data_IF_765976745142
#
_entry.id   IF_765976745142
#
_cell.length_a   1.000
_cell.length_b   1.000
_cell.length_c   1.000
_cell.angle_alpha   90.00
_cell.angle_beta   90.00
_cell.angle_gamma   90.00
#
_symmetry.space_group_name_H-M   'P 1'
#
loop_
_entity.id
_entity.type
_entity.pdbx_description
1 polymer ?
#
# COMPACT_ATOMS: atom_id res chain seq x y z
N UNK A 1 -23.80 55.42 -40.11
CA UNK A 1 -23.63 54.47 -38.71
C UNK A 1 -24.12 52.98 -39.22
N UNK A 2 -22.87 52.51 -38.79
CA UNK A 2 -22.84 50.37 -38.78
C UNK A 2 -23.31 50.54 -37.04
N UNK A 3 -24.17 49.48 -37.77
CA UNK A 3 -24.46 48.17 -36.69
C UNK A 3 -24.84 47.39 -37.51
N UNK A 4 -23.97 46.12 -38.15
CA UNK A 4 -23.51 44.66 -37.89
C UNK A 4 -24.29 43.33 -36.96
N UNK A 5 -24.90 42.62 -38.10
CA UNK A 5 -25.59 41.34 -37.43
C UNK A 5 -24.73 40.76 -36.65
N UNK A 6 -25.37 40.16 -35.27
CA UNK A 6 -24.60 39.72 -34.24
C UNK A 6 -25.09 38.11 -34.66
N UNK A 7 -23.98 37.16 -35.33
CA UNK A 7 -24.43 35.70 -35.51
C UNK A 7 -24.30 35.12 -33.86
N UNK A 8 -25.63 34.96 -33.43
CA UNK A 8 -25.36 34.37 -31.76
C UNK A 8 -24.85 33.03 -31.98
N UNK A 9 -23.55 32.81 -32.17
CA UNK A 9 -22.66 31.73 -31.83
C UNK A 9 -23.17 31.25 -31.00
N UNK A 10 -23.91 30.38 -30.38
CA UNK A 10 -23.91 29.06 -29.33
C UNK A 10 -22.72 28.78 -29.31
N UNK A 11 -21.89 28.91 -28.32
CA UNK A 11 -20.71 28.36 -27.81
C UNK A 11 -22.06 27.75 -26.66
N UNK A 12 -22.06 26.45 -26.94
CA UNK A 12 -22.39 25.75 -25.87
C UNK A 12 -20.91 25.64 -25.16
N UNK A 13 -20.56 26.44 -24.31
CA UNK A 13 -19.52 25.99 -23.06
C UNK A 13 -20.14 24.03 -22.36
N UNK A 14 -19.93 23.59 -23.03
CA UNK A 14 -19.70 22.04 -22.00
C UNK A 14 -18.96 22.04 -21.08
N UNK A 15 -19.19 22.38 -20.46
CA UNK A 15 -18.30 22.51 -18.73
C UNK A 15 -18.24 21.18 -18.79
N UNK A 16 -17.74 20.97 -19.16
CA UNK A 16 -16.79 19.29 -19.01
C UNK A 16 -16.59 19.18 -16.93
N UNK A 17 -17.84 18.10 -16.83
CA UNK A 17 -17.81 18.03 -15.42
C UNK A 17 -16.23 17.70 -15.75
N UNK A 18 -15.10 17.65 -14.79
CA UNK A 18 -13.79 17.49 -14.46
C UNK A 18 -14.73 16.36 -13.63
N UNK A 19 -14.41 14.93 -15.16
CA UNK A 19 -14.55 13.75 -14.61
C UNK A 19 -13.36 13.75 -13.53
N UNK A 20 -13.89 13.05 -12.30
CA UNK A 20 -12.81 12.27 -11.52
C UNK A 20 -12.58 11.28 -12.12
N UNK A 21 -11.00 11.79 -12.49
CA UNK A 21 -10.03 10.62 -13.10
C UNK A 21 -9.66 9.13 -12.25
N UNK A 22 -9.43 8.02 -13.12
CA UNK A 22 -9.66 6.79 -12.85
C UNK A 22 -9.55 6.35 -11.16
N UNK A 23 -10.51 5.67 -10.93
CA UNK A 23 -9.66 5.02 -9.13
C UNK A 23 -9.42 3.85 -9.35
N UNK A 24 -8.18 3.57 -9.26
CA UNK A 24 -7.75 1.80 -9.25
C UNK A 24 -7.26 1.49 -7.60
N UNK A 25 -7.68 0.40 -7.51
CA UNK A 25 -6.98 -0.54 -6.35
C UNK A 25 -6.43 -1.16 -6.77
N UNK A 26 -5.01 -1.42 -6.48
CA UNK A 26 -4.32 -3.01 -6.63
C UNK A 26 -4.41 -3.65 -5.61
N UNK A 27 -4.55 -5.10 -5.44
CA UNK A 27 -4.40 -5.98 -4.37
C UNK A 27 -3.25 -7.20 -4.99
N UNK A 28 -2.38 -7.55 -4.42
CA UNK A 28 -1.49 -8.70 -4.41
C UNK A 28 -2.31 -10.16 -4.49
N UNK A 29 -2.40 -10.89 -4.93
CA UNK A 29 -3.05 -12.32 -4.97
C UNK A 29 -3.29 -12.93 -3.47
N UNK A 30 -2.22 -12.50 -2.64
CA UNK A 30 -2.04 -12.88 -1.47
C UNK A 30 -3.07 -12.14 -0.18
N UNK A 31 -2.84 -10.81 -0.80
CA UNK A 31 -3.86 -10.03 -0.09
C UNK A 31 -5.18 -10.40 -0.29
N UNK A 32 -5.56 -10.46 -1.56
CA UNK A 32 -6.36 -10.84 -1.82
C UNK A 32 -7.68 -12.00 -1.42
N UNK A 33 -6.99 -13.30 -1.80
CA UNK A 33 -7.22 -14.23 -0.62
C UNK A 33 -7.36 -14.23 0.95
N UNK A 34 -6.76 -13.55 1.26
CA UNK A 34 -6.58 -12.66 2.67
C UNK A 34 -8.22 -12.42 3.09
N UNK A 35 -8.30 -11.47 2.28
CA UNK A 35 -9.43 -10.74 2.83
C UNK A 35 -10.76 -11.31 2.07
N UNK A 36 -10.77 -11.91 0.89
CA UNK A 36 -11.74 -13.38 0.55
C UNK A 36 -11.95 -14.07 1.99
N UNK A 37 -10.69 -14.77 2.58
CA UNK A 37 -11.28 -15.81 4.29
C UNK A 37 -12.11 -14.60 5.06
N UNK A 38 -11.37 -13.46 5.31
CA UNK A 38 -11.60 -12.89 6.72
C UNK A 38 -12.99 -12.19 5.98
N UNK A 39 -13.53 -11.88 5.24
CA UNK A 39 -14.89 -11.63 4.75
C UNK A 39 -15.91 -12.41 4.95
N UNK A 40 -15.51 -13.85 4.59
CA UNK A 40 -15.88 -14.63 5.13
C UNK A 40 -16.10 -15.19 6.85
N UNK A 41 -15.55 -15.04 7.27
CA UNK A 41 -15.19 -14.84 9.25
C UNK A 41 -16.16 -13.62 9.68
N UNK A 42 -15.87 -12.48 9.27
CA UNK A 42 -16.29 -11.38 9.40
C UNK A 42 -16.70 -10.20 8.30
N UNK A 43 -17.94 -10.44 7.87
CA UNK A 43 -18.41 -9.89 6.58
C UNK A 43 -18.23 -8.40 6.82
N UNK A 44 -17.69 -7.83 5.99
CA UNK A 44 -17.77 -6.01 5.47
C UNK A 44 -19.16 -5.83 5.40
N UNK A 45 -19.12 -4.67 5.68
CA UNK A 45 -20.18 -3.90 5.40
C UNK A 45 -20.15 -3.02 4.18
N UNK A 46 -21.54 -2.98 3.22
CA UNK A 46 -21.29 -2.08 1.83
C UNK A 46 -21.00 -0.90 2.31
N UNK A 47 -20.21 -0.31 3.39
CA UNK A 47 -19.14 0.61 2.97
C UNK A 47 -17.77 0.70 3.28
N UNK A 48 -17.60 -0.69 3.78
CA UNK A 48 -16.36 -0.93 4.30
C UNK A 48 -15.22 -0.29 2.98
N UNK A 49 -14.02 0.20 4.00
CA UNK A 49 -12.93 0.48 2.55
C UNK A 49 -12.10 -0.69 2.27
N UNK A 50 -12.61 -1.72 2.59
CA UNK A 50 -11.67 -2.90 2.29
C UNK A 50 -12.20 -3.58 1.32
N UNK A 51 -13.83 -3.72 0.96
CA UNK A 51 -14.62 -4.35 -0.30
C UNK A 51 -14.03 -4.41 -1.12
N UNK A 52 -13.43 -3.13 -2.07
CA UNK A 52 -12.88 -3.12 -3.24
C UNK A 52 -11.13 -4.68 -3.32
N UNK A 53 -10.73 -4.60 -2.28
CA UNK A 53 -9.93 -5.55 -2.05
C UNK A 53 -10.10 -7.08 -1.73
N UNK A 54 -11.71 -7.31 -1.70
CA UNK A 54 -12.09 -8.95 -1.25
C UNK A 54 -11.83 -9.12 -3.11
N UNK A 55 -11.43 -10.46 -2.98
CA UNK A 55 -11.28 -11.21 -4.02
C UNK A 55 -12.28 -12.18 -4.03
N UNK A 56 -12.78 -12.25 -5.43
CA UNK A 56 -13.90 -12.86 -5.92
C UNK A 56 -14.10 -14.54 -5.36
N UNK A 57 -15.06 -15.29 -4.56
CA UNK A 57 -15.32 -16.64 -4.15
C UNK A 57 -14.53 -17.31 -5.21
N UNK A 58 -15.28 -17.31 -6.60
CA UNK A 58 -14.62 -18.02 -7.51
C UNK A 58 -13.92 -17.68 -8.69
N UNK A 59 -12.71 -16.71 -8.13
CA UNK A 59 -11.62 -16.18 -8.91
C UNK A 59 -10.49 -17.33 -9.25
N UNK A 60 -10.07 -17.65 -10.54
CA UNK A 60 -9.38 -18.56 -10.78
C UNK A 60 -7.81 -17.69 -10.29
N UNK A 61 -6.91 -18.60 -9.67
CA UNK A 61 -5.55 -17.93 -9.32
C UNK A 61 -4.65 -17.63 -10.51
N UNK A 62 -5.02 -17.42 -11.50
CA UNK A 62 -4.50 -16.84 -13.09
C UNK A 62 -4.54 -15.27 -12.22
N UNK A 63 -3.80 -14.92 -12.34
CA UNK A 63 -3.38 -12.60 -12.73
C UNK A 63 -3.38 -12.98 -14.01
N UNK A 64 -3.47 -11.41 -14.43
CA UNK A 64 -4.27 -10.47 -13.26
C UNK A 64 -5.84 -10.58 -13.57
N UNK A 65 -6.46 -10.64 -12.67
CA UNK A 65 -8.05 -10.22 -12.26
C UNK A 65 -8.39 -8.84 -12.29
N UNK A 66 -9.72 -8.22 -13.01
CA UNK A 66 -10.16 -6.95 -13.00
C UNK A 66 -11.56 -7.15 -12.75
N UNK A 67 -11.95 -6.22 -11.94
CA UNK A 67 -13.25 -5.67 -11.50
C UNK A 67 -13.39 -4.18 -11.60
N UNK A 68 -14.86 -4.08 -11.63
CA UNK A 68 -15.49 -2.89 -11.75
C UNK A 68 -15.96 -2.73 -10.24
N UNK A 69 -16.17 -1.84 -9.54
CA UNK A 69 -16.61 -1.92 -8.17
C UNK A 69 -17.61 -1.07 -8.46
N UNK A 70 -18.91 -1.06 -7.15
CA UNK A 70 -20.04 -0.31 -7.09
C UNK A 70 -20.01 1.07 -7.54
N UNK A 71 -18.84 1.55 -7.15
CA UNK A 71 -18.35 3.08 -7.04
C UNK A 71 -17.80 3.46 -8.91
N UNK A 72 -17.81 2.38 -9.68
CA UNK A 72 -17.26 2.85 -10.53
C UNK A 72 -15.53 2.74 -10.73
N UNK A 73 -14.95 2.79 -9.51
CA UNK A 73 -13.67 2.65 -9.40
C UNK A 73 -13.19 1.54 -9.58
N UNK A 74 -11.88 0.49 -10.04
CA UNK A 74 -11.53 -0.57 -10.58
C UNK A 74 -10.50 -1.24 -10.22
N UNK A 75 -10.87 -2.72 -9.42
CA UNK A 75 -9.92 -3.52 -8.99
C UNK A 75 -9.10 -4.51 -9.70
N UNK A 76 -7.56 -4.06 -9.43
CA UNK A 76 -6.94 -5.09 -10.35
C UNK A 76 -6.37 -6.06 -9.39
N UNK A 77 -6.21 -7.32 -8.97
CA UNK A 77 -5.64 -8.27 -8.45
C UNK A 77 -4.30 -8.64 -9.19
N UNK A 78 -3.33 -8.87 -8.94
CA UNK A 78 -2.12 -8.94 -9.23
C UNK A 78 -1.01 -9.77 -8.65
N UNK A 79 0.10 -10.74 -9.69
CA UNK A 79 1.05 -11.29 -9.36
C UNK A 79 2.32 -10.78 -8.80
N UNK A 80 3.00 -9.62 -9.72
CA UNK A 80 4.01 -8.74 -10.49
C UNK A 80 3.67 -7.59 -11.01
N UNK A 81 4.79 -6.91 -10.50
CA UNK A 81 4.48 -5.68 -10.77
C UNK A 81 4.67 -5.10 -12.31
N UNK A 82 4.73 -5.81 -13.11
CA UNK A 82 4.86 -5.74 -14.83
C UNK A 82 3.59 -6.03 -14.80
N UNK A 83 2.98 -7.38 -14.79
CA UNK A 83 1.55 -7.72 -14.74
C UNK A 83 0.27 -6.36 -14.48
N UNK A 84 0.65 -5.78 -13.11
CA UNK A 84 -0.22 -4.57 -12.99
C UNK A 84 0.33 -3.34 -13.68
N UNK A 85 1.33 -3.18 -13.41
CA UNK A 85 1.07 -1.26 -14.15
C UNK A 85 0.99 -1.40 -15.92
N UNK A 86 1.17 -2.90 -16.72
CA UNK A 86 0.57 -2.97 -18.14
C UNK A 86 -0.98 -3.21 -17.84
N UNK A 87 -1.13 -3.70 -17.33
CA UNK A 87 -3.44 -3.51 -16.81
C UNK A 87 -3.75 -2.55 -16.76
N UNK A 88 -2.89 -1.62 -15.61
CA UNK A 88 -3.54 -0.25 -15.08
C UNK A 88 -3.62 0.95 -16.66
N UNK A 89 -2.43 0.35 -17.56
CA UNK A 89 -2.03 1.42 -18.65
C UNK A 89 -3.51 1.03 -19.52
N UNK A 90 -3.56 -0.16 -19.65
CA UNK A 90 -4.67 -0.89 -20.85
C UNK A 90 -5.92 -0.36 -20.36
N UNK A 91 -5.82 -0.22 -19.32
CA UNK A 91 -7.64 -0.02 -18.24
C UNK A 91 -7.88 1.73 -19.20
N UNK A 92 -6.61 2.10 -18.04
CA UNK A 92 -6.96 3.50 -18.40
C UNK A 92 -6.81 4.11 -20.27
N UNK A 93 -6.17 3.65 -20.74
CA UNK A 93 -6.68 3.46 -22.66
C UNK A 93 -7.92 3.22 -23.02
N UNK A 94 -8.38 2.18 -22.16
CA UNK A 94 -9.42 1.46 -22.78
C UNK A 94 -10.85 2.48 -22.59
N UNK A 95 -10.74 3.42 -21.23
CA UNK A 95 -11.49 3.76 -20.76
C UNK A 95 -11.76 5.69 -21.59
N UNK A 96 -10.10 5.69 -21.77
CA UNK A 96 -9.80 6.97 -22.18
C UNK A 96 -9.88 8.16 -20.94
N UNK A 97 -9.89 7.48 -20.04
CA UNK A 97 -9.74 8.52 -18.20
C UNK A 97 -7.93 8.37 -18.13
N UNK A 98 -7.62 9.17 -17.51
CA UNK A 98 -6.53 9.61 -16.79
C UNK A 98 -6.09 8.80 -15.08
N UNK A 99 -5.40 7.96 -14.63
CA UNK A 99 -5.62 8.18 -13.39
C UNK A 99 -5.33 8.90 -12.33
N UNK A 100 -6.18 9.25 -11.25
CA UNK A 100 -6.07 10.20 -10.62
C UNK A 100 -5.93 9.22 -8.99
N UNK A 101 -6.02 8.10 -8.96
CA UNK A 101 -5.84 7.90 -7.82
C UNK A 101 -5.31 6.38 -7.95
N UNK A 102 -3.90 5.63 -7.17
CA UNK A 102 -3.98 4.41 -7.16
C UNK A 102 -3.71 4.14 -5.70
N UNK A 103 -4.46 3.12 -5.50
CA UNK A 103 -4.60 2.41 -4.23
C UNK A 103 -3.98 1.51 -4.48
N UNK A 104 -2.62 1.09 -3.49
CA UNK A 104 -1.75 -0.70 -3.91
C UNK A 104 -1.15 -0.91 -2.38
N UNK A 105 -2.67 -1.97 -2.48
CA UNK A 105 -2.51 -3.17 -1.06
C UNK A 105 -1.27 -4.57 -1.52
N UNK A 106 -0.51 -4.53 -0.54
CA UNK A 106 0.28 -5.80 -0.57
C UNK A 106 0.80 -5.78 0.76
N UNK A 107 1.39 -6.97 0.89
CA UNK A 107 2.65 -7.03 1.54
C UNK A 107 3.53 -6.63 1.84
N UNK A 108 4.22 -5.38 2.68
CA UNK A 108 4.78 -4.31 2.41
C UNK A 108 6.38 -4.91 3.06
N UNK A 109 7.18 -4.33 2.96
CA UNK A 109 8.75 -4.35 3.79
C UNK A 109 9.46 -3.05 3.98
N UNK A 110 10.31 -2.75 4.68
CA UNK A 110 10.66 -1.51 4.81
C UNK A 110 11.41 -1.07 3.11
N UNK A 111 10.91 -0.33 2.11
CA UNK A 111 11.50 0.62 1.21
C UNK A 111 10.91 -0.79 -0.12
N UNK A 112 9.81 -0.90 -0.05
CA UNK A 112 9.59 -1.87 -0.99
C UNK A 112 8.20 -2.55 -0.57
N UNK A 113 7.76 -3.45 -1.74
CA UNK A 113 6.56 -4.48 -1.23
C UNK A 113 7.00 -6.18 -1.76
N UNK A 114 6.49 -7.24 -0.72
CA UNK A 114 6.77 -8.28 -0.89
C UNK A 114 5.91 -8.94 -2.06
N UNK A 115 6.42 -8.96 -3.20
CA UNK A 115 6.03 -9.51 -4.20
C UNK A 115 7.42 -9.41 -5.59
N UNK A 116 7.15 -10.46 -6.53
CA UNK A 116 8.02 -10.17 -7.90
C UNK A 116 8.09 -9.07 -8.88
N UNK A 117 8.74 -8.54 -9.08
CA UNK A 117 8.61 -7.60 -10.17
C UNK A 117 7.82 -8.19 -11.70
N UNK A 118 8.70 -9.24 -11.64
CA UNK A 118 7.76 -9.83 -13.16
C UNK A 118 7.66 -11.19 -13.10
N UNK A 119 7.32 -12.17 -14.38
CA UNK A 119 7.15 -13.69 -14.13
C UNK A 119 7.98 -14.22 -14.15
N UNK A 120 9.56 -13.92 -14.83
CA UNK A 120 10.84 -14.60 -14.87
C UNK A 120 11.04 -14.51 -13.67
N UNK A 121 11.20 -13.48 -12.52
CA UNK A 121 11.64 -13.69 -11.20
C UNK A 121 10.75 -14.29 -10.07
N UNK A 122 9.41 -13.86 -10.47
CA UNK A 122 8.16 -14.83 -9.95
C UNK A 122 8.73 -16.27 -9.84
N UNK A 123 9.35 -16.93 -10.74
CA UNK A 123 10.00 -17.96 -10.57
C UNK A 123 11.31 -18.53 -10.52
N UNK A 124 12.02 -17.29 -9.49
CA UNK A 124 13.30 -17.64 -9.34
C UNK A 124 13.36 -18.04 -7.86
N UNK A 125 14.16 -18.96 -7.25
CA UNK A 125 14.78 -19.27 -5.94
C UNK A 125 14.16 -18.27 -5.22
N UNK A 126 14.73 -17.24 -5.60
CA UNK A 126 14.71 -15.86 -4.11
C UNK A 126 13.03 -15.42 -3.88
N UNK A 127 12.34 -15.96 -4.78
CA UNK A 127 10.38 -15.92 -4.88
C UNK A 127 9.53 -16.96 -4.37
N UNK A 128 10.67 -18.18 -4.25
CA UNK A 128 10.04 -18.99 -3.40
C UNK A 128 9.14 -19.08 -2.54
N UNK A 129 9.58 -18.24 -1.19
CA UNK A 129 8.48 -18.39 -0.34
C UNK A 129 6.71 -17.52 -0.74
N UNK A 130 7.18 -16.61 -1.43
CA UNK A 130 6.11 -15.43 -1.86
C UNK A 130 5.27 -16.74 -2.84
N UNK A 131 6.05 -17.56 -3.49
CA UNK A 131 5.12 -17.99 -4.63
C UNK A 131 4.21 -18.83 -3.88
N UNK A 132 4.71 -20.13 -2.65
CA UNK A 132 4.40 -20.32 -1.49
C UNK A 132 3.03 -20.55 -1.10
N UNK A 133 3.23 -18.65 0.03
CA UNK A 133 1.78 -17.64 0.06
C UNK A 133 1.14 -17.18 -0.75
N UNK A 134 1.26 -16.80 -1.73
CA UNK A 134 0.24 -16.43 -2.83
C UNK A 134 -0.20 -17.72 -3.52
N UNK A 135 0.36 -19.12 -3.65
CA UNK A 135 -0.21 -20.08 -4.46
C UNK A 135 -1.08 -20.87 -3.10
N UNK A 136 -0.77 -20.53 -1.59
CA UNK A 136 -1.78 -21.30 -0.97
C UNK A 136 -2.76 -21.05 -0.48
N UNK A 137 -3.76 -21.62 0.34
CA UNK A 137 -4.85 -21.16 0.72
C UNK A 137 -5.57 -20.03 1.19
N UNK A 138 -6.75 -19.88 0.78
CA UNK A 138 -7.20 -18.34 1.44
C UNK A 138 -6.98 -18.47 3.22
N UNK A 139 -7.19 -19.97 3.76
CA UNK A 139 -6.87 -19.92 4.88
C UNK A 139 -5.67 -19.56 5.44
N UNK A 140 -5.02 -20.00 4.28
CA UNK A 140 -2.85 -19.75 4.96
C UNK A 140 -2.68 -18.36 4.97
N UNK A 141 -3.46 -17.38 3.95
CA UNK A 141 -2.91 -16.50 3.98
C UNK A 141 -3.79 -15.32 4.86
N UNK A 142 -5.15 -15.65 5.35
CA UNK A 142 -5.62 -15.14 6.12
C UNK A 142 -4.82 -15.50 7.72
N UNK A 143 -4.21 -16.51 8.33
CA UNK A 143 -3.10 -17.17 8.74
C UNK A 143 -2.27 -16.52 9.18
N UNK A 144 -1.66 -16.03 8.40
CA UNK A 144 -0.25 -15.23 8.24
C UNK A 144 -0.61 -14.32 8.69
N UNK A 145 -1.67 -13.38 8.74
CA UNK A 145 -1.99 -11.74 9.12
C UNK A 145 -2.01 -11.80 10.56
N UNK A 146 -2.98 -12.89 11.24
CA UNK A 146 -3.09 -13.06 12.76
C UNK A 146 -2.36 -14.02 13.22
N UNK A 147 -1.00 -14.12 12.75
CA UNK A 147 0.29 -14.92 13.45
C UNK A 147 0.53 -14.05 13.65
N UNK A 148 1.05 -13.67 15.12
CA UNK A 148 2.37 -13.03 15.95
C UNK A 148 3.97 -13.27 14.94
N UNK A 149 4.35 -12.18 14.67
CA UNK A 149 5.75 -12.27 14.30
C UNK A 149 6.53 -12.00 15.33
N UNK A 150 7.65 -13.05 14.57
CA UNK A 150 9.04 -13.15 15.67
C UNK A 150 9.75 -12.28 15.83
N UNK A 151 10.03 -11.74 16.90
CA UNK A 151 11.33 -11.01 17.34
C UNK A 151 12.09 -10.73 16.26
N UNK A 152 12.79 -12.00 16.16
CA UNK A 152 13.86 -11.70 15.16
C UNK A 152 13.39 -11.27 13.58
N UNK A 153 12.23 -11.52 13.40
CA UNK A 153 11.71 -10.68 11.67
C UNK A 153 11.65 -9.15 11.94
N UNK A 154 11.05 -8.93 13.20
CA UNK A 154 10.66 -7.44 13.76
C UNK A 154 12.01 -6.60 14.11
N UNK A 155 13.18 -7.42 14.24
CA UNK A 155 14.34 -6.62 14.65
C UNK A 155 15.01 -6.79 13.14
N UNK A 156 15.41 -7.81 12.57
CA UNK A 156 15.11 -7.56 11.06
C UNK A 156 14.30 -6.65 10.09
N UNK A 157 13.10 -6.70 10.04
CA UNK A 157 12.31 -5.36 9.89
C UNK A 157 13.16 -4.24 10.40
N UNK A 158 13.62 -3.34 11.64
CA UNK A 158 14.06 -2.48 11.97
C UNK A 158 15.25 -2.13 11.56
N UNK A 159 15.96 -3.65 10.95
CA UNK A 159 17.60 -3.39 10.60
C UNK A 159 17.66 -2.78 9.31
N UNK A 160 16.47 -3.46 8.30
CA UNK A 160 16.03 -2.91 6.57
C UNK A 160 15.52 -1.84 6.54
N UNK A 161 14.84 -1.34 7.82
CA UNK A 161 14.16 0.57 7.47
C UNK A 161 15.58 1.17 7.61
N UNK A 162 16.68 0.86 8.42
CA UNK A 162 17.39 1.94 8.66
C UNK A 162 18.93 1.63 7.60
N UNK A 163 19.35 0.41 6.97
CA UNK A 163 20.76 0.38 6.55
C UNK A 163 20.26 -0.25 5.43
N UNK A 164 19.18 -0.59 5.19
CA UNK A 164 18.67 -1.35 3.24
C UNK A 164 18.90 -2.94 3.62
N UNK A 165 18.33 -3.80 2.80
CA UNK A 165 19.42 -5.23 2.34
C UNK A 165 18.38 -5.40 1.78
N UNK A 166 18.74 -6.94 1.32
CA UNK A 166 18.73 -7.44 0.23
C UNK A 166 17.29 -8.78 0.56
N UNK A 167 16.29 -8.02 0.72
CA UNK A 167 14.73 -8.71 1.14
C UNK A 167 14.81 -10.01 -0.27
N UNK A 168 14.27 -10.78 -0.28
CA UNK A 168 14.03 -11.82 -1.21
C UNK A 168 12.57 -11.66 -1.64
N UNK A 169 12.49 -11.47 -2.98
CA UNK A 169 10.57 -10.79 -3.76
C UNK A 169 10.47 -10.06 -2.90
N UNK A 170 11.09 -8.68 -3.33
CA UNK A 170 11.15 -7.30 -3.10
C UNK A 170 11.06 -6.40 -3.99
N UNK A 171 9.96 -5.96 -4.31
CA UNK A 171 9.58 -4.84 -5.38
C UNK A 171 9.60 -3.09 -4.29
N UNK A 172 11.19 -3.20 -4.80
CA UNK A 172 11.88 -1.78 -3.71
C UNK A 172 11.88 -0.76 -5.49
N UNK A 173 12.60 0.12 -4.84
CA UNK A 173 12.31 1.78 -6.19
C UNK A 173 13.44 1.20 -7.57
N UNK A 174 14.84 0.24 -7.25
CA UNK A 174 15.06 -0.45 -8.82
C UNK A 174 14.43 -1.26 -9.16
N UNK A 175 13.22 -2.01 -8.94
CA UNK A 175 12.34 -3.07 -9.55
C UNK A 175 11.23 -2.06 -10.59
N UNK A 176 10.92 -0.94 -9.83
CA UNK A 176 10.08 0.17 -10.39
C UNK A 176 10.70 0.66 -11.38
N UNK A 177 11.89 1.20 -11.46
CA UNK A 177 12.49 2.44 -11.88
C UNK A 177 12.51 0.97 -13.51
N UNK A 178 13.09 -0.15 -13.24
CA UNK A 178 13.28 -1.50 -14.45
C UNK A 178 11.85 -1.53 -14.92
N UNK A 179 11.00 -1.81 -14.26
CA UNK A 179 9.69 -2.33 -14.84
C UNK A 179 9.31 -0.83 -15.86
N UNK A 180 8.86 0.34 -15.22
CA UNK A 180 8.17 1.60 -15.61
C UNK A 180 9.51 1.73 -16.88
N UNK A 181 10.33 1.46 -17.00
CA UNK A 181 11.14 1.86 -18.29
C UNK A 181 10.85 0.55 -19.50
N UNK A 182 10.00 -0.54 -19.25
CA UNK A 182 9.31 -1.59 -20.08
C UNK A 182 7.90 -1.30 -20.40
N UNK A 183 7.28 -0.63 -19.27
CA UNK A 183 5.89 0.06 -19.39
C UNK A 183 5.96 1.75 -19.89
N UNK A 184 6.46 1.79 -20.82
CA UNK A 184 6.75 3.42 -21.42
C UNK A 184 5.16 4.13 -21.25
N UNK A 185 3.99 3.28 -21.69
CA UNK A 185 2.51 3.42 -21.97
C UNK A 185 1.88 3.64 -20.56
N UNK A 186 2.44 3.93 -19.44
CA UNK A 186 1.86 4.01 -17.80
C UNK A 186 1.94 5.43 -17.65
N UNK A 187 2.84 6.15 -18.18
CA UNK A 187 3.66 7.33 -17.87
C UNK A 187 2.19 8.91 -18.05
N UNK A 188 1.91 8.27 -19.54
CA UNK A 188 0.76 9.30 -20.06
C UNK A 188 -0.75 9.11 -19.32
N UNK A 189 -0.97 7.72 -19.09
CA UNK A 189 -1.72 7.67 -18.53
C UNK A 189 -2.63 8.04 -16.66
N UNK A 190 -1.04 8.34 -16.22
CA UNK A 190 -1.02 9.39 -14.51
C UNK A 190 -1.80 10.66 -15.08
N UNK A 191 -2.93 10.91 -14.22
CA UNK A 191 -2.83 12.68 -13.80
C UNK A 191 -1.91 12.66 -13.12
N UNK A 192 -1.66 14.18 -13.53
CA UNK A 192 -0.99 15.34 -13.42
C UNK A 192 -0.80 15.80 -11.65
N UNK A 193 -1.66 15.25 -11.22
CA UNK A 193 -2.24 15.69 -9.89
C UNK A 193 -2.11 14.33 -8.59
N UNK A 194 -1.72 12.82 -9.72
CA UNK A 194 -1.39 11.60 -9.05
C UNK A 194 -1.60 11.60 -7.74
N UNK A 195 -2.86 10.71 -6.75
CA UNK A 195 -2.19 10.16 -5.65
C UNK A 195 -2.26 9.12 -5.54
N UNK A 196 -1.41 8.32 -5.37
CA UNK A 196 -0.93 7.08 -5.09
C UNK A 196 -0.23 6.93 -3.12
N UNK A 197 -1.56 5.58 -2.76
CA UNK A 197 -1.58 5.00 -1.90
C UNK A 197 -0.85 3.70 -1.48
N UNK A 198 0.06 3.52 -0.57
CA UNK A 198 1.06 2.36 -0.31
C UNK A 198 -0.04 1.94 0.58
N UNK A 199 -0.49 1.08 0.83
CA UNK A 199 -1.87 0.47 1.55
C UNK A 199 -0.95 -0.82 2.51
N UNK A 200 0.45 -0.46 3.33
CA UNK A 200 0.81 -1.31 3.75
C UNK A 200 1.63 -0.86 5.24
N UNK A 201 1.92 -1.53 6.55
CA UNK A 201 2.23 -0.12 7.44
C UNK A 201 3.66 -0.11 7.72
N UNK A 202 4.74 -1.25 7.07
CA UNK A 202 6.22 -1.62 6.56
C UNK A 202 6.69 -0.56 5.57
N UNK A 203 6.44 -0.04 4.49
CA UNK A 203 6.78 0.39 3.69
C UNK A 203 7.55 1.74 3.62
N UNK A 204 7.11 2.73 4.19
CA UNK A 204 7.57 4.27 4.48
C UNK A 204 8.68 3.77 5.75
N UNK A 205 9.07 2.76 6.18
CA UNK A 205 9.17 2.62 7.98
C UNK A 205 11.04 3.24 7.45
N UNK A 206 11.49 4.37 8.33
CA UNK A 206 12.98 4.41 8.91
C UNK A 206 14.07 5.16 7.35
N UNK A 207 14.75 5.54 7.02
CA UNK A 207 15.02 6.33 5.97
C UNK A 207 15.48 5.08 4.95
N UNK A 208 15.06 4.28 4.97
CA UNK A 208 15.16 3.28 3.85
C UNK A 208 13.69 3.54 2.73
N UNK A 209 12.72 3.47 3.37
CA UNK A 209 11.49 3.76 3.08
C UNK A 209 11.40 4.66 2.78
N UNK A 210 11.62 6.02 3.18
CA UNK A 210 11.46 7.54 3.05
C UNK A 210 12.15 7.68 1.79
N UNK A 211 13.59 7.15 1.26
CA UNK A 211 14.36 6.89 -0.15
C UNK A 211 13.22 6.53 -1.32
N UNK A 212 12.93 4.69 -0.42
CA UNK A 212 11.86 4.29 -1.88
C UNK A 212 10.71 5.62 -2.08
N UNK A 213 9.65 6.18 -1.30
CA UNK A 213 8.51 7.09 -1.30
C UNK A 213 9.05 7.87 -1.94
N UNK A 214 10.40 8.64 -2.09
CA UNK A 214 10.65 10.01 -2.79
C UNK A 214 11.19 9.46 -4.24
N UNK A 215 11.89 8.62 -4.44
CA UNK A 215 12.08 7.96 -5.32
C UNK A 215 10.95 7.23 -6.25
N UNK A 216 10.18 6.54 -5.86
CA UNK A 216 8.58 6.28 -6.61
C UNK A 216 7.70 7.41 -7.07
N UNK A 217 8.15 8.37 -6.21
CA UNK A 217 7.37 10.07 -6.53
C UNK A 217 7.98 10.34 -7.70
N UNK A 218 9.24 10.73 -7.76
CA UNK A 218 10.32 11.00 -9.17
C UNK A 218 10.02 10.04 -10.38
N UNK A 219 9.70 8.43 -10.18
CA UNK A 219 9.80 7.41 -11.33
C UNK A 219 7.87 7.82 -11.83
N UNK A 220 7.04 8.50 -10.71
CA UNK A 220 5.64 8.36 -11.87
C UNK A 220 5.19 9.57 -12.11
N UNK A 221 5.94 10.55 -10.98
CA UNK A 221 5.93 11.86 -11.37
C UNK A 221 5.72 12.68 -12.81
N UNK A 222 4.72 13.55 -12.97
CA UNK A 222 5.05 14.91 -13.54
C UNK A 222 5.13 16.28 -13.15
N UNK A 223 5.26 16.80 -13.20
CA UNK A 223 5.78 18.32 -13.22
C UNK A 223 5.24 19.09 -11.95
N UNK A 224 4.18 18.57 -11.67
CA UNK A 224 3.47 20.09 -10.57
C UNK A 224 3.03 19.41 -9.47
N UNK A 225 2.20 18.27 -8.69
CA UNK A 225 1.57 18.17 -7.76
C UNK A 225 1.30 16.48 -7.50
N UNK A 226 2.17 15.42 -7.45
CA UNK A 226 2.32 14.07 -7.42
C UNK A 226 2.45 13.80 -5.62
N UNK A 227 1.21 13.21 -4.73
CA UNK A 227 1.10 12.94 -3.62
C UNK A 227 1.52 10.87 -3.55
N UNK A 228 2.13 10.99 -2.51
CA UNK A 228 2.63 9.71 -2.09
C UNK A 228 1.86 9.50 -1.29
N UNK A 229 1.52 8.50 -0.63
CA UNK A 229 1.18 7.86 1.15
C UNK A 229 1.48 6.79 1.30
N UNK A 230 1.96 6.25 2.43
CA UNK A 230 2.53 5.21 2.80
C UNK A 230 2.37 5.22 4.64
N UNK A 231 1.26 4.05 4.59
CA UNK A 231 1.33 3.93 6.08
C UNK A 231 2.61 3.41 6.62
N UNK A 232 3.22 4.09 8.65
CA UNK A 232 3.99 3.29 9.00
C UNK A 232 3.44 2.97 10.24
N UNK A 233 2.69 3.06 10.52
CA UNK A 233 2.16 2.51 12.06
C UNK A 233 0.68 2.53 12.19
N UNK A 234 0.18 1.90 12.38
CA UNK A 234 -1.34 1.91 12.86
C UNK A 234 -1.55 0.74 13.83
N UNK A 235 -2.10 0.69 14.89
CA UNK A 235 -2.38 -0.12 15.85
C UNK A 235 -3.17 -1.36 15.52
N UNK A 236 -3.56 -1.89 16.33
CA UNK A 236 -4.65 -3.48 16.67
C UNK A 236 -5.72 -3.43 16.22
N UNK A 237 -6.30 -2.03 15.60
CA UNK A 237 -7.31 -2.29 14.63
C UNK A 237 -7.28 -1.97 13.42
N UNK A 238 -6.06 -2.42 12.97
CA UNK A 238 -6.11 -1.86 11.29
C UNK A 238 -5.43 -3.01 10.61
N UNK A 239 -6.81 -2.61 9.04
CA UNK A 239 -6.44 -3.47 8.18
C UNK A 239 -7.62 -4.84 7.79
N UNK A 240 -8.10 -5.57 8.89
CA UNK A 240 -9.12 -6.40 8.77
C UNK A 240 -9.13 -6.82 10.41
N UNK A 241 -10.56 -6.40 11.26
CA UNK A 241 -10.78 -6.50 12.03
C UNK A 241 -10.08 -6.42 13.54
N UNK A 242 -10.80 -6.15 15.19
CA UNK A 242 -10.34 -5.82 16.25
C UNK A 242 -9.07 -6.88 17.12
N UNK A 243 -8.71 -7.84 16.28
CA UNK A 243 -7.67 -8.35 16.39
C UNK A 243 -6.58 -9.14 15.43
N UNK A 244 -6.49 -8.10 14.37
CA UNK A 244 -5.42 -7.82 13.58
C UNK A 244 -5.39 -6.73 12.76
N UNK A 245 -4.42 -6.66 11.61
CA UNK A 245 -3.10 -6.06 11.53
C UNK A 245 -2.18 -5.64 13.00
N UNK A 246 -2.57 -6.00 14.47
CA UNK A 246 -1.40 -5.59 15.39
C UNK A 246 -0.34 -5.93 14.69
N UNK A 247 0.47 -4.35 14.17
CA UNK A 247 1.39 -4.60 13.46
C UNK A 247 2.63 -4.40 14.23
N UNK A 248 2.28 -4.46 15.19
CA UNK A 248 3.86 -4.85 16.21
C UNK A 248 3.39 -4.78 17.67
N UNK A 249 2.58 -6.31 17.35
CA UNK A 249 1.69 -5.84 18.60
C UNK A 249 2.53 -5.91 19.72
N UNK A 250 3.75 -6.63 20.15
CA UNK A 250 4.06 -6.54 21.12
C UNK A 250 5.93 -5.79 19.99
N UNK A 251 6.50 -5.12 20.60
CA UNK A 251 7.82 -4.39 20.43
C UNK A 251 8.83 -4.94 21.32
N UNK A 252 8.67 -5.79 22.42
CA UNK A 252 7.70 -6.85 23.11
C UNK A 252 6.88 -5.68 23.63
N UNK A 253 7.75 -4.44 24.10
CA UNK A 253 8.62 -5.49 25.31
C UNK A 253 8.04 -5.62 26.61
N UNK A 254 7.34 -4.02 27.01
CA UNK A 254 6.77 -3.98 28.26
C UNK A 254 5.79 -2.86 27.87
N UNK A 255 5.28 -2.63 26.49
CA UNK A 255 4.55 -2.14 26.20
C UNK A 255 3.28 -2.88 25.63
N UNK A 256 3.82 -4.08 25.10
CA UNK A 256 2.70 -5.20 25.32
C UNK A 256 2.21 -5.55 26.71
N UNK A 257 3.26 -5.36 27.86
CA UNK A 257 2.65 -5.82 29.31
C UNK A 257 1.91 -4.56 29.65
N UNK A 258 1.96 -3.21 29.26
CA UNK A 258 1.29 -2.65 29.52
C UNK A 258 -0.07 -2.30 29.17
N UNK A 259 0.10 -2.39 27.52
CA UNK A 259 -1.25 -2.57 27.05
C UNK A 259 -2.27 -3.36 27.10
N UNK A 260 -1.65 -4.91 27.37
CA UNK A 260 -2.74 -5.56 27.86
C UNK A 260 -2.64 -5.77 29.26
N UNK A 261 -2.49 -4.74 30.00
CA UNK A 261 -2.98 -5.03 31.67
C UNK A 261 -4.63 -3.65 31.87
N UNK A 262 -5.07 -3.45 31.21
CA UNK A 262 -5.82 -2.00 31.09
C UNK A 262 -6.69 -2.28 29.95
N UNK A 263 -6.76 -3.17 28.74
CA UNK A 263 -7.37 -3.70 28.23
C UNK A 263 -8.89 -4.92 28.68
N UNK A 264 -9.04 -4.12 29.40
CA UNK A 264 -11.12 -4.82 29.72
C UNK A 264 -12.14 -4.94 28.41
N UNK A 265 -11.57 -5.17 27.55
CA UNK A 265 -12.19 -4.60 26.23
C UNK A 265 -13.83 -5.43 26.02
N UNK A 266 -14.76 -4.57 26.42
CA UNK A 266 -16.15 -4.45 26.12
C UNK A 266 -16.58 -4.09 24.70
N UNK A 267 -17.11 -5.04 23.96
CA UNK A 267 -17.88 -4.78 22.95
C UNK A 267 -17.79 -3.48 22.29
N UNK A 268 -16.75 -2.69 21.88
CA UNK A 268 -16.63 -1.68 20.83
C UNK A 268 -16.00 -1.09 20.09
N UNK A 269 -14.92 -1.56 19.56
CA UNK A 269 -13.17 -1.52 18.81
C UNK A 269 -13.60 -1.00 17.98
N UNK A 270 -14.21 -0.49 17.26
CA UNK A 270 -14.03 0.58 16.02
C UNK A 270 -13.86 2.10 17.13
N UNK A 271 -14.23 2.27 18.55
CA UNK A 271 -13.85 3.33 18.78
C UNK A 271 -12.46 3.83 19.74
N UNK A 272 -11.49 2.55 19.62
CA UNK A 272 -10.12 2.11 19.99
C UNK A 272 -9.38 2.29 19.50
N UNK A 273 -9.33 2.30 17.84
CA UNK A 273 -8.05 2.67 16.66
C UNK A 273 -7.15 3.35 17.62
N UNK A 274 -6.02 3.14 17.73
CA UNK A 274 -4.82 3.52 18.12
C UNK A 274 -4.67 4.57 16.60
N UNK A 275 -4.12 5.77 16.67
CA UNK A 275 -4.19 6.51 15.72
C UNK A 275 -2.65 6.24 15.27
N UNK A 276 -2.47 5.97 13.82
CA UNK A 276 -1.43 5.58 13.27
C UNK A 276 -0.81 6.79 12.79
N UNK A 277 0.92 6.14 12.26
CA UNK A 277 1.22 7.65 10.94
C UNK A 277 1.50 7.11 9.61
N UNK A 278 1.28 8.07 9.03
CA UNK A 278 1.51 7.94 7.96
C UNK A 278 2.50 9.05 6.87
N UNK A 279 3.19 8.43 6.35
CA UNK A 279 4.77 8.86 5.87
C UNK A 279 3.91 9.69 4.52
N UNK A 280 3.84 10.63 4.09
CA UNK A 280 3.49 11.78 3.00
C UNK A 280 4.69 12.27 2.45
N UNK A 281 4.64 11.82 1.30
CA UNK A 281 5.96 12.57 0.13
C UNK A 281 5.25 13.44 -0.66
N UNK A 282 5.93 14.33 -0.89
CA UNK A 282 4.94 15.26 -2.02
C UNK A 282 5.94 16.26 -2.82
N UNK A 283 5.38 16.58 -4.14
CA UNK A 283 6.57 17.42 -5.31
C UNK A 283 5.57 19.16 -4.45
N UNK A 284 6.36 19.90 -4.14
CA UNK A 284 6.17 20.80 -3.37
C UNK A 284 6.89 22.01 -4.12
N UNK A 285 6.27 23.62 -4.81
CA UNK A 285 7.20 24.35 -5.48
C UNK A 285 8.39 23.87 -6.12
N UNK A 286 8.41 22.40 -6.60
CA UNK A 286 9.55 21.53 -7.75
C UNK A 286 10.41 21.07 -6.78
N UNK A 287 10.57 20.86 -5.42
CA UNK A 287 10.59 20.09 -4.56
C UNK A 287 10.14 18.67 -4.11
N UNK A 288 10.83 17.76 -4.10
CA UNK A 288 10.16 16.39 -3.20
C UNK A 288 10.35 16.53 -2.10
N UNK A 289 9.17 16.88 -0.94
CA UNK A 289 8.95 16.89 0.14
C UNK A 289 8.47 15.35 0.56
N UNK A 290 8.77 15.23 2.17
CA UNK A 290 8.24 14.10 3.09
C UNK A 290 8.67 14.34 4.42
N UNK A 291 6.76 14.13 4.77
CA UNK A 291 7.60 14.39 6.53
C UNK A 291 6.22 12.92 6.85
N UNK A 292 6.13 12.55 8.45
CA UNK A 292 5.42 11.84 9.13
C UNK A 292 3.65 12.52 9.52
N UNK A 293 2.90 12.32 9.03
CA UNK A 293 1.45 12.76 9.89
C UNK A 293 0.91 11.54 11.08
N UNK A 294 0.92 12.28 12.31
CA UNK A 294 0.41 11.26 13.50
C UNK A 294 -0.86 11.61 13.70
N UNK A 295 -1.57 10.88 14.56
CA UNK A 295 -2.96 11.00 14.67
C UNK A 295 -3.85 10.29 13.92
N UNK A 296 -3.61 9.63 12.83
CA UNK A 296 -4.55 9.29 11.41
C UNK A 296 -5.31 7.99 12.17
N UNK A 297 -6.73 8.68 11.81
CA UNK A 297 -7.73 7.41 12.50
C UNK A 297 -7.79 6.35 10.92
N UNK A 298 -7.33 6.83 9.78
CA UNK A 298 -7.44 5.96 8.45
C UNK A 298 -6.64 6.92 7.43
N UNK A 299 -5.88 5.99 6.58
CA UNK A 299 -5.55 6.66 5.47
C UNK A 299 -6.51 6.97 4.44
N UNK A 300 -6.58 8.10 4.42
CA UNK A 300 -8.01 8.90 3.44
C UNK A 300 -7.50 8.29 1.64
N UNK A 301 -8.17 7.17 1.62
CA UNK A 301 -7.80 6.42 -0.05
C UNK A 301 -8.45 7.61 -0.63
N UNK A 302 -9.53 8.55 -0.81
CA UNK A 302 -9.73 9.36 -1.72
C UNK A 302 -10.00 10.85 -1.70
N UNK A 303 -9.98 11.35 -0.31
CA UNK A 303 -10.26 12.82 0.12
C UNK A 303 -9.32 13.54 -0.12
N UNK A 304 -9.42 14.67 -0.45
CA UNK A 304 -8.53 15.63 -0.68
C UNK A 304 -7.99 16.00 1.37
N UNK A 305 -6.85 15.89 1.48
CA UNK A 305 -6.13 15.71 2.64
C UNK A 305 -6.22 17.54 2.43
N UNK A 306 -7.00 18.03 2.99
CA UNK A 306 -6.96 19.53 3.47
C UNK A 306 -5.54 19.77 4.74
N UNK A 307 -5.29 18.60 5.04
CA UNK A 307 -4.21 18.59 6.06
C UNK A 307 -2.25 18.19 5.62
N UNK A 308 -2.65 18.78 4.19
CA UNK A 308 -1.19 18.70 3.10
C UNK A 308 -0.22 20.24 3.25
N UNK A 309 -1.71 21.10 3.59
CA UNK A 309 -1.33 22.74 3.42
C UNK A 309 -1.01 23.26 4.55
N UNK A 310 -1.29 22.77 5.91
CA UNK A 310 -0.90 23.14 6.84
C UNK A 310 -0.04 22.26 7.92
N UNK A 311 0.47 21.02 7.12
CA UNK A 311 1.74 19.70 7.65
C UNK A 311 2.66 21.12 7.40
N UNK A 312 3.53 20.55 8.84
CA UNK A 312 4.94 21.13 8.88
C UNK A 312 5.88 19.82 8.18
N UNK A 313 6.44 20.46 7.07
CA UNK A 313 7.55 19.98 6.93
C UNK A 313 9.12 19.36 6.99
N UNK A 314 9.12 18.50 7.56
CA UNK A 314 10.21 18.27 8.09
C UNK A 314 11.35 16.78 7.78
N UNK A 315 12.39 16.07 7.84
CA UNK A 315 12.77 15.10 7.86
C UNK A 315 12.73 14.59 9.16
N UNK A 316 11.82 13.21 9.77
CA UNK A 316 11.76 12.66 10.69
C UNK A 316 12.64 11.45 10.25
N UNK A 317 13.98 11.26 11.03
CA UNK A 317 14.48 10.31 11.73
C UNK A 317 14.00 8.99 12.80
N UNK A 318 13.52 7.74 12.11
CA UNK A 318 13.60 6.65 13.51
C UNK A 318 14.89 6.80 14.13
N UNK A 319 15.37 6.66 14.91
CA UNK A 319 16.55 6.74 15.96
C UNK A 319 17.01 5.21 15.93
N UNK A 320 18.19 5.14 16.27
CA UNK A 320 19.28 3.95 16.37
C UNK A 320 19.58 3.19 18.10
N UNK A 321 18.70 1.62 17.93
CA UNK A 321 19.28 0.83 18.71
C UNK A 321 19.12 -1.07 18.38
N UNK A 322 20.43 -1.22 17.63
CA UNK A 322 20.21 -2.71 17.39
C UNK A 322 21.32 -3.28 18.24
N UNK A 323 20.83 -4.32 18.69
CA UNK A 323 21.91 -5.49 19.58
C UNK A 323 21.33 -6.30 18.26
N UNK A 324 22.03 -7.61 18.31
CA UNK A 324 22.22 -8.56 17.52
C UNK A 324 21.83 -10.05 18.68
N UNK A 325 21.08 -10.73 18.70
CA UNK A 325 20.69 -11.92 19.13
C UNK A 325 21.38 -13.22 19.45
N UNK A 326 21.78 -14.44 19.75
CA UNK A 326 22.51 -14.99 20.11
C UNK A 326 21.85 -16.80 19.45
N UNK A 327 20.16 -16.36 19.18
CA UNK A 327 19.57 -17.71 19.07
C UNK A 327 18.12 -17.17 17.79
N UNK A 328 18.03 -18.02 17.39
CA UNK A 328 17.01 -17.50 16.23
C UNK A 328 15.96 -18.75 16.26
N UNK A 329 14.79 -18.62 15.88
CA UNK A 329 13.57 -19.61 15.83
C UNK A 329 13.03 -19.50 14.29
N UNK A 330 12.61 -21.17 13.74
CA UNK A 330 12.70 -21.17 12.67
C UNK A 330 11.07 -20.84 12.19
N UNK A 331 10.23 -19.91 11.41
CA UNK A 331 8.93 -19.99 11.12
C UNK A 331 8.53 -20.92 10.77
N UNK A 332 7.13 -20.53 11.55
CA UNK A 332 5.77 -21.73 11.67
C UNK A 332 6.59 -22.85 12.07
N UNK A 333 7.31 -22.71 13.01
CA UNK A 333 8.09 -24.09 13.60
C UNK A 333 8.04 -23.60 15.57
N UNK A 334 8.03 -24.42 16.21
CA UNK A 334 8.96 -24.66 17.64
C UNK A 334 10.52 -24.54 17.81
N UNK A 335 11.36 -24.70 16.80
CA UNK A 335 12.46 -25.17 17.06
C UNK A 335 13.18 -24.20 17.20
N UNK A 336 14.25 -23.72 18.05
CA UNK A 336 15.56 -22.57 18.11
C UNK A 336 17.05 -23.24 17.27
N UNK A 337 17.73 -22.20 16.80
CA UNK A 337 18.95 -22.57 16.02
C UNK A 337 20.02 -21.05 16.48
N UNK A 338 21.25 -21.61 16.66
CA UNK A 338 22.05 -20.54 17.06
C UNK A 338 22.24 -19.67 15.75
N UNK A 339 22.60 -18.39 16.14
CA UNK A 339 22.80 -17.21 15.43
C UNK A 339 24.32 -17.35 15.15
N UNK A 340 24.75 -17.18 13.98
CA UNK A 340 26.41 -17.62 13.84
C UNK A 340 26.79 -15.93 13.27
#
# INVERSE_FOLDING_TARGET
MRYFMIILSLLVVVSGQATAGLIIHAAEIGIGKFHRQDNIVHPYESGNAWLPYVLPTNAETKTPIVMENADHSITVFFSTLEELLTKVAQISQTRGEQISVLNFNAHGLPGGMWFPMNESFKNSVECWQWNAAATGSDKANHDQYYTPVAKQDIMSIREYAQTGGGVPCVTGYNQWKSILAKVPQLKPTLAKDLKLNILSCVVGLGPVGDKFMTGLGALLGGTDQVQLRSSLYFGLGDWSMPEGMGFWDYQTDEQLEHDNSIYGVNRKDREIMQKGKVRVTALVKGAWLSTVLEGQDFMSLGADSLEVSNATWGRELVSRSAIKPNTIRNPGTSVYESVK
#
